data_IF_310883935011
#
_entry.id   IF_310883935011
#
_cell.length_a   1.000
_cell.length_b   1.000
_cell.length_c   1.000
_cell.angle_alpha   90.00
_cell.angle_beta   90.00
_cell.angle_gamma   90.00
#
_symmetry.space_group_name_H-M   'P 1'
#
loop_
_entity.id
_entity.type
_entity.pdbx_description
1 polymer ?
#
# COMPACT_ATOMS: atom_id res chain seq x y z
N UNK A 1 94.80 -10.97 29.93
CA UNK A 1 94.67 -10.86 30.75
C UNK A 1 93.69 -9.52 31.29
N UNK A 2 92.47 -10.02 31.85
CA UNK A 2 91.89 -8.89 33.14
C UNK A 2 92.17 -7.44 32.70
N UNK A 3 90.41 -7.01 31.86
CA UNK A 3 90.10 -5.29 31.99
C UNK A 3 89.11 -5.35 33.10
N UNK A 4 89.68 -4.66 34.30
CA UNK A 4 88.48 -3.87 34.64
C UNK A 4 87.26 -2.83 33.98
N UNK A 5 85.80 -2.62 34.85
CA UNK A 5 85.56 -2.80 36.11
C UNK A 5 84.19 -2.85 35.85
N UNK A 6 83.39 -2.66 37.28
CA UNK A 6 81.83 -2.57 37.19
C UNK A 6 81.05 -2.05 36.79
N UNK A 7 79.93 -2.31 36.31
CA UNK A 7 78.73 -1.15 37.33
C UNK A 7 77.07 -2.19 36.50
N UNK A 8 76.19 -1.79 37.96
CA UNK A 8 74.65 -2.40 37.19
C UNK A 8 73.77 -2.06 36.43
N UNK A 9 73.06 -2.43 35.81
CA UNK A 9 71.36 -2.17 35.55
C UNK A 9 70.76 -3.13 34.90
N UNK A 10 70.19 -4.19 35.98
CA UNK A 10 68.92 -4.70 35.39
C UNK A 10 68.17 -4.08 34.89
N UNK A 11 67.86 -3.92 33.15
CA UNK A 11 66.85 -3.49 32.73
C UNK A 11 65.75 -4.01 32.08
N UNK A 12 64.93 -5.55 32.24
CA UNK A 12 63.85 -6.03 31.43
C UNK A 12 62.55 -5.23 31.34
N UNK A 13 62.38 -4.25 31.01
CA UNK A 13 61.38 -3.17 30.56
C UNK A 13 60.37 -4.44 29.93
N UNK A 14 59.42 -4.70 30.11
CA UNK A 14 58.17 -5.26 29.76
C UNK A 14 57.40 -4.32 28.14
N UNK A 15 57.78 -4.51 27.09
CA UNK A 15 57.31 -3.86 25.75
C UNK A 15 55.61 -3.92 26.54
N UNK A 16 55.03 -3.36 26.53
CA UNK A 16 53.53 -3.27 26.17
C UNK A 16 53.44 -3.55 24.64
N UNK A 17 53.14 -3.72 23.57
CA UNK A 17 52.87 -4.10 22.46
C UNK A 17 51.31 -3.79 22.19
N UNK A 18 51.19 -2.34 22.64
CA UNK A 18 49.93 -1.58 22.02
C UNK A 18 48.79 -2.92 21.02
N UNK A 19 48.38 -3.52 21.42
CA UNK A 19 46.86 -4.31 20.53
C UNK A 19 46.41 -2.93 19.91
N UNK A 20 46.72 -2.21 18.69
CA UNK A 20 46.18 -1.33 17.81
C UNK A 20 44.70 -2.65 17.35
N UNK A 21 44.17 -2.67 18.92
CA UNK A 21 42.35 -2.74 18.79
C UNK A 21 41.71 -2.05 17.06
N UNK A 22 42.13 -2.95 15.94
CA UNK A 22 41.02 -2.84 14.63
C UNK A 22 40.01 -2.44 14.84
N UNK A 23 39.39 -1.05 14.95
CA UNK A 23 37.73 -1.19 15.88
C UNK A 23 36.83 -1.91 15.09
N UNK A 24 36.99 -3.21 15.85
CA UNK A 24 35.45 -4.17 16.21
C UNK A 24 34.27 -2.83 16.14
N UNK A 25 34.16 -2.43 14.82
CA UNK A 25 32.65 -2.17 15.06
C UNK A 25 31.78 -3.31 15.30
N UNK A 26 30.87 -2.96 16.23
CA UNK A 26 30.17 -3.81 16.78
C UNK A 26 29.24 -4.44 15.59
N UNK A 27 29.43 -5.74 15.38
CA UNK A 27 28.60 -5.98 13.91
C UNK A 27 27.13 -5.73 13.96
N UNK A 28 27.03 -4.53 13.18
CA UNK A 28 25.46 -4.38 13.04
C UNK A 28 24.38 -4.83 13.01
N UNK A 29 23.51 -5.01 13.74
CA UNK A 29 22.44 -6.41 14.19
C UNK A 29 21.78 -6.85 12.68
N UNK A 30 22.25 -8.13 12.11
CA UNK A 30 21.43 -7.96 10.85
C UNK A 30 22.31 -7.90 9.26
N UNK A 31 23.26 -7.56 9.37
CA UNK A 31 24.34 -7.34 8.23
C UNK A 31 24.82 -8.47 7.85
N UNK A 32 25.06 -9.32 9.09
CA UNK A 32 25.67 -10.93 8.61
C UNK A 32 24.63 -11.67 7.73
N UNK A 33 23.68 -11.57 7.83
CA UNK A 33 22.65 -12.77 7.51
C UNK A 33 22.27 -12.32 5.60
N UNK A 34 22.91 -11.03 5.44
CA UNK A 34 22.52 -10.37 3.90
C UNK A 34 23.54 -11.11 2.48
N UNK A 35 22.86 -11.13 1.91
CA UNK A 35 23.64 -11.47 0.62
C UNK A 35 25.08 -9.95 0.63
N UNK A 36 26.09 -10.60 0.01
CA UNK A 36 27.16 -9.28 -0.45
C UNK A 36 26.18 -8.32 -1.06
N UNK A 37 25.49 -8.05 -2.00
CA UNK A 37 25.01 -7.34 -2.66
C UNK A 37 23.77 -6.32 -1.70
N UNK A 38 22.85 -7.11 -0.84
CA UNK A 38 22.22 -6.26 -0.02
C UNK A 38 22.95 -5.82 1.23
N UNK A 39 24.08 -6.32 1.15
CA UNK A 39 24.96 -6.08 2.42
C UNK A 39 25.51 -4.33 2.32
N UNK A 40 25.81 -4.29 1.07
CA UNK A 40 26.78 -2.99 0.31
C UNK A 40 25.47 -2.63 -0.37
N UNK A 41 23.93 -2.80 -0.28
CA UNK A 41 22.50 -1.39 -0.55
C UNK A 41 22.81 -1.19 1.24
N UNK A 42 22.58 -1.71 2.34
CA UNK A 42 22.47 -1.30 3.47
C UNK A 42 23.38 -0.53 3.76
N UNK A 43 24.80 -1.03 3.61
CA UNK A 43 25.91 0.21 3.87
C UNK A 43 25.89 1.34 3.47
N UNK A 44 25.35 1.40 2.04
CA UNK A 44 25.37 2.75 1.64
C UNK A 44 24.96 3.76 2.05
N UNK A 45 23.31 2.87 2.92
CA UNK A 45 23.52 4.14 3.89
C UNK A 45 22.49 3.63 5.32
N UNK A 46 23.96 3.05 6.06
CA UNK A 46 24.16 2.71 6.96
C UNK A 46 23.40 3.25 8.37
N UNK A 47 23.48 4.69 8.34
CA UNK A 47 22.75 5.20 9.32
C UNK A 47 21.33 5.48 8.85
N UNK A 48 20.46 5.44 8.07
CA UNK A 48 18.86 4.73 7.82
C UNK A 48 18.89 3.95 8.69
N UNK A 49 19.42 2.70 7.66
CA UNK A 49 19.61 0.63 8.12
C UNK A 49 19.04 0.59 9.57
N UNK A 50 19.94 1.27 10.40
CA UNK A 50 20.40 1.59 11.77
C UNK A 50 19.04 1.82 12.52
N UNK A 51 18.94 2.81 11.84
CA UNK A 51 17.12 3.35 12.56
C UNK A 51 15.91 2.48 12.37
N UNK A 52 16.13 1.88 11.23
CA UNK A 52 15.20 0.50 10.85
C UNK A 52 14.65 -0.18 11.69
N UNK A 53 13.19 -0.39 12.01
CA UNK A 53 13.15 -1.99 13.08
C UNK A 53 13.24 -3.22 12.06
N UNK A 54 13.33 -4.66 12.62
CA UNK A 54 13.57 -5.71 11.72
C UNK A 54 12.92 -6.01 10.48
N UNK A 55 11.33 -5.87 11.27
CA UNK A 55 10.35 -5.53 9.98
C UNK A 55 10.23 -4.41 9.09
N UNK A 56 11.05 -3.67 9.22
CA UNK A 56 11.39 -2.11 8.56
C UNK A 56 12.44 -2.85 6.81
N UNK A 57 13.34 -3.82 7.86
CA UNK A 57 14.83 -3.80 7.19
C UNK A 57 13.83 -4.86 6.10
N UNK A 58 13.35 -5.69 6.69
CA UNK A 58 13.27 -6.95 5.92
C UNK A 58 12.02 -6.48 4.38
N UNK A 59 11.13 -5.46 5.01
CA UNK A 59 10.29 -4.66 3.77
C UNK A 59 10.91 -4.04 2.84
N UNK A 60 11.90 -3.37 3.21
CA UNK A 60 13.40 -2.52 2.40
C UNK A 60 13.86 -3.46 1.42
N UNK A 61 14.52 -4.77 2.34
CA UNK A 61 14.81 -5.52 1.36
C UNK A 61 13.94 -6.71 0.32
N UNK A 62 13.15 -6.88 0.65
CA UNK A 62 11.82 -7.24 -0.25
C UNK A 62 11.22 -6.49 -1.91
N UNK A 63 11.28 -5.41 -0.95
CA UNK A 63 10.97 -4.39 -2.12
C UNK A 63 12.23 -4.09 -3.08
N UNK A 64 13.59 -4.31 -2.58
CA UNK A 64 14.57 -4.11 -3.55
C UNK A 64 14.43 -5.88 -4.30
N UNK A 65 14.48 -6.56 -4.16
CA UNK A 65 14.76 -7.42 -4.27
C UNK A 65 13.57 -7.77 -5.36
N UNK A 66 12.23 -7.29 -5.49
CA UNK A 66 11.09 -6.73 -6.35
C UNK A 66 11.49 -5.76 -7.65
N UNK A 67 12.24 -4.73 -7.25
CA UNK A 67 13.25 -3.87 -7.87
C UNK A 67 13.50 -4.61 -9.06
N UNK A 68 14.89 -5.68 -8.44
CA UNK A 68 15.59 -6.36 -9.48
C UNK A 68 15.06 -7.22 -10.55
N UNK A 69 13.99 -7.68 -9.74
CA UNK A 69 13.34 -8.93 -10.52
C UNK A 69 12.14 -8.17 -11.89
N UNK A 70 11.94 -6.63 -11.62
CA UNK A 70 11.02 -6.22 -12.50
C UNK A 70 12.16 -5.54 -13.73
N UNK A 71 10.99 -5.73 -15.01
CA UNK A 71 11.73 -5.50 -16.16
C UNK A 71 12.16 -4.16 -16.59
N UNK A 72 12.60 -3.59 -17.55
CA UNK A 72 12.72 -2.44 -17.62
C UNK A 72 11.19 -1.67 -17.76
N UNK A 73 10.68 -1.93 -18.71
CA UNK A 73 9.09 -1.42 -18.74
C UNK A 73 8.53 -1.05 -17.28
N UNK A 74 8.64 -2.18 -16.41
CA UNK A 74 7.96 -1.81 -15.01
C UNK A 74 8.55 -1.13 -14.55
N UNK A 75 9.82 -1.26 -14.30
CA UNK A 75 10.69 -0.12 -13.87
C UNK A 75 10.67 1.42 -14.04
N UNK A 76 10.12 1.80 -15.25
CA UNK A 76 9.95 2.78 -16.22
C UNK A 76 8.41 3.43 -15.33
N UNK A 77 7.46 2.52 -15.54
CA UNK A 77 6.24 2.94 -15.29
C UNK A 77 6.25 3.14 -13.47
N UNK A 78 7.19 2.42 -12.82
CA UNK A 78 7.36 2.77 -11.36
C UNK A 78 7.73 4.08 -10.84
N UNK A 79 8.84 4.35 -12.06
CA UNK A 79 9.38 5.75 -12.27
C UNK A 79 8.44 7.27 -11.91
N UNK A 80 7.39 6.56 -13.04
CA UNK A 80 6.45 7.61 -13.81
C UNK A 80 5.59 7.71 -12.69
N UNK A 81 4.77 6.42 -11.88
CA UNK A 81 4.20 6.71 -10.55
C UNK A 81 4.85 7.72 -9.29
N UNK A 82 6.26 7.16 -9.02
CA UNK A 82 6.57 7.98 -8.07
C UNK A 82 6.68 9.14 -8.61
N UNK A 83 7.43 9.90 -9.98
CA UNK A 83 7.49 11.07 -10.15
C UNK A 83 5.60 12.02 -9.92
N UNK A 84 4.77 11.20 -10.37
CA UNK A 84 3.37 11.96 -10.48
C UNK A 84 2.87 11.72 -8.80
N UNK A 85 3.34 10.69 -7.81
CA UNK A 85 3.47 10.94 -6.55
C UNK A 85 3.75 12.10 -5.79
N UNK A 86 5.18 12.55 -6.26
CA UNK A 86 5.77 13.59 -5.63
C UNK A 86 5.13 15.01 -5.81
N UNK A 87 4.37 15.39 -7.21
CA UNK A 87 3.75 16.07 -7.53
C UNK A 87 2.08 16.44 -6.71
N UNK A 88 2.06 15.82 -5.99
CA UNK A 88 1.02 14.96 -5.20
C UNK A 88 0.54 16.56 -4.11
N UNK A 89 -0.42 17.19 -3.89
CA UNK A 89 -0.30 18.12 -2.78
C UNK A 89 -0.37 16.92 -1.88
N UNK A 90 0.28 17.93 -0.21
CA UNK A 90 0.24 16.70 0.98
C UNK A 90 -0.58 16.19 1.73
N UNK A 91 -1.92 17.20 1.12
CA UNK A 91 -3.09 16.41 1.43
C UNK A 91 -3.44 15.08 0.72
N UNK A 92 -3.57 15.26 -0.53
CA UNK A 92 -3.22 13.77 -1.49
C UNK A 92 -2.44 12.80 -0.65
N UNK A 93 -1.49 13.12 -0.86
CA UNK A 93 -0.24 12.22 -0.02
C UNK A 93 -0.75 11.55 1.17
N UNK A 94 -1.38 12.31 2.25
CA UNK A 94 -1.52 11.38 3.37
C UNK A 94 -2.55 10.43 3.06
N UNK A 95 -3.74 11.04 2.20
CA UNK A 95 -4.78 10.35 2.24
C UNK A 95 -4.48 8.87 1.07
N UNK A 96 -3.57 9.08 -0.05
CA UNK A 96 -2.85 7.70 -0.37
C UNK A 96 -2.36 7.16 1.09
N UNK A 97 -1.40 7.79 1.25
CA UNK A 97 -0.52 6.52 2.69
C UNK A 97 -1.09 6.48 3.66
N UNK A 98 -2.45 6.70 3.95
CA UNK A 98 -3.57 6.33 5.07
C UNK A 98 -4.29 5.06 4.09
N UNK A 99 -4.92 5.25 2.71
CA UNK A 99 -5.13 4.15 2.01
C UNK A 99 -4.62 3.05 1.94
N UNK A 100 -3.34 3.18 1.78
CA UNK A 100 -2.14 1.93 1.63
C UNK A 100 -1.90 1.45 2.92
N UNK A 101 -2.16 1.91 4.38
CA UNK A 101 -1.61 1.70 5.22
C UNK A 101 -3.17 0.80 5.95
N UNK A 102 -4.25 0.92 5.12
CA UNK A 102 -5.24 0.19 5.66
C UNK A 102 -5.31 -1.05 5.01
N UNK A 103 -4.67 -0.94 3.48
CA UNK A 103 -4.86 -1.87 2.73
C UNK A 103 -4.12 -3.20 3.16
N UNK A 104 -2.58 -2.46 3.97
CA UNK A 104 -1.48 -3.48 4.48
C UNK A 104 -2.61 -4.08 5.76
N UNK A 105 -3.69 -3.19 6.48
CA UNK A 105 -3.96 -4.01 7.55
C UNK A 105 -4.67 -5.26 7.04
N UNK A 106 -5.31 -5.26 6.01
CA UNK A 106 -6.21 -5.89 5.36
C UNK A 106 -5.69 -7.41 5.85
N UNK A 107 -6.57 -8.16 6.52
CA UNK A 107 -6.34 -9.72 6.14
C UNK A 107 -6.22 -10.48 4.93
N UNK A 108 -5.09 -11.59 4.85
CA UNK A 108 -4.65 -12.04 3.54
C UNK A 108 -5.66 -12.56 2.63
N UNK A 109 -6.41 -13.14 3.20
CA UNK A 109 -7.80 -13.60 2.57
C UNK A 109 -8.86 -12.55 1.93
N UNK A 110 -8.86 -11.44 2.72
CA UNK A 110 -9.65 -9.91 1.85
C UNK A 110 -8.66 -9.45 0.90
N UNK A 111 -7.57 -9.09 1.33
CA UNK A 111 -6.66 -8.64 -0.24
C UNK A 111 -6.93 -9.30 -1.64
N UNK A 112 -6.73 -10.60 -1.34
CA UNK A 112 -6.27 -11.57 -2.13
C UNK A 112 -8.11 -11.71 -2.87
N UNK A 113 -9.51 -11.55 -2.30
CA UNK A 113 -10.49 -11.32 -2.48
C UNK A 113 -10.75 -10.00 -3.30
N UNK A 114 -9.96 -8.85 -3.22
CA UNK A 114 -10.17 -7.50 -3.63
C UNK A 114 -9.62 -7.53 -5.10
N UNK A 115 -7.98 -7.99 -4.85
CA UNK A 115 -7.01 -8.14 -5.91
C UNK A 115 -8.05 -9.33 -7.19
N UNK A 116 -8.84 -10.09 -6.98
CA UNK A 116 -9.15 -10.86 -8.01
C UNK A 116 -10.45 -10.17 -7.95
N UNK A 117 -11.10 -9.37 -7.65
CA UNK A 117 -12.37 -8.42 -7.95
C UNK A 117 -11.56 -7.08 -9.01
N UNK A 118 -10.20 -7.09 -8.12
CA UNK A 118 -9.70 -5.69 -9.41
C UNK A 118 -9.15 -6.58 -10.88
N UNK A 119 -8.97 -7.55 -11.15
CA UNK A 119 -8.88 -8.35 -12.35
C UNK A 119 -10.17 -8.87 -13.05
N UNK A 120 -10.82 -9.27 -12.37
CA UNK A 120 -12.12 -9.28 -12.78
C UNK A 120 -12.65 -8.01 -13.54
N UNK A 121 -12.60 -6.85 -12.91
CA UNK A 121 -12.56 -5.43 -13.26
C UNK A 121 -12.09 -4.50 -14.55
N UNK A 122 -10.71 -5.22 -14.75
CA UNK A 122 -9.49 -5.40 -15.90
C UNK A 122 -10.16 -5.83 -16.84
N UNK A 123 -10.78 -6.68 -17.13
CA UNK A 123 -11.18 -7.89 -17.89
C UNK A 123 -12.18 -7.34 -18.19
N UNK A 124 -12.90 -6.41 -17.89
CA UNK A 124 -14.46 -5.92 -18.93
C UNK A 124 -14.00 -5.08 -19.70
N UNK A 125 -14.82 -5.12 -21.04
CA UNK A 125 -15.33 -4.37 -21.92
C UNK A 125 -15.11 -2.59 -21.65
N UNK A 126 -13.92 -2.22 -21.93
CA UNK A 126 -14.26 -0.85 -21.80
C UNK A 126 -15.10 0.13 -21.29
N UNK A 127 -16.51 -0.46 -22.23
CA UNK A 127 -17.65 0.74 -21.79
C UNK A 127 -18.26 0.20 -20.69
N UNK A 128 -17.97 -1.05 -20.69
CA UNK A 128 -18.79 -1.73 -19.05
C UNK A 128 -18.01 -1.18 -17.95
N UNK A 129 -16.78 -1.23 -17.91
CA UNK A 129 -15.58 -0.11 -17.16
C UNK A 129 -16.15 1.04 -16.78
N UNK A 130 -16.53 2.11 -17.94
CA UNK A 130 -16.70 3.36 -18.12
C UNK A 130 -18.28 3.36 -17.24
N UNK A 131 -19.40 2.57 -17.31
CA UNK A 131 -20.64 2.56 -16.81
C UNK A 131 -20.70 2.26 -15.44
N UNK A 132 -19.78 1.28 -14.96
CA UNK A 132 -19.68 0.91 -13.57
C UNK A 132 -18.68 2.15 -12.75
N UNK A 133 -17.53 2.91 -13.30
CA UNK A 133 -17.36 4.05 -12.34
C UNK A 133 -18.21 5.44 -12.68
N UNK A 134 -19.29 4.97 -13.63
CA UNK A 134 -20.38 6.51 -13.84
C UNK A 134 -21.09 6.32 -12.41
N UNK A 135 -21.73 4.80 -12.68
CA UNK A 135 -22.34 4.67 -11.53
C UNK A 135 -21.65 4.82 -10.37
N UNK A 136 -20.34 4.67 -9.94
CA UNK A 136 -19.48 4.47 -8.41
C UNK A 136 -19.69 6.37 -8.10
N UNK A 137 -19.30 6.73 -9.13
CA UNK A 137 -19.74 8.37 -9.37
C UNK A 137 -20.20 9.07 -8.78
N UNK A 138 -21.88 8.37 -9.04
CA UNK A 138 -23.32 8.99 -9.10
C UNK A 138 -23.71 8.40 -7.72
N UNK A 139 -22.69 7.52 -7.45
CA UNK A 139 -23.21 6.82 -5.64
C UNK A 139 -22.52 7.34 -4.99
N UNK A 140 -21.24 7.97 -5.02
CA UNK A 140 -20.43 8.89 -4.42
C UNK A 140 -20.73 9.99 -3.90
N UNK A 141 -21.57 11.20 -5.21
CA UNK A 141 -22.28 12.26 -5.05
C UNK A 141 -23.39 12.38 -4.17
N UNK A 142 -24.41 11.00 -3.38
CA UNK A 142 -25.55 11.11 -3.19
C UNK A 142 -25.33 11.64 -1.66
N UNK A 143 -26.25 12.06 -1.33
CA UNK A 143 -26.25 12.43 0.39
C UNK A 143 -26.03 11.49 1.03
N UNK A 144 -25.69 11.26 2.56
CA UNK A 144 -26.20 10.34 3.67
C UNK A 144 -27.37 9.33 3.38
N UNK A 145 -28.58 10.70 3.51
CA UNK A 145 -29.53 10.09 3.48
C UNK A 145 -30.06 9.51 2.47
N UNK A 146 -29.36 9.96 0.67
CA UNK A 146 -30.23 9.39 -0.04
C UNK A 146 -29.62 7.97 0.06
N UNK A 147 -28.09 7.84 -0.41
CA UNK A 147 -27.44 6.54 -0.12
C UNK A 147 -27.80 5.57 1.26
N UNK A 148 -28.43 6.24 2.30
CA UNK A 148 -29.43 4.81 3.52
C UNK A 148 -30.86 4.67 2.26
N UNK A 149 -31.47 5.64 1.64
CA UNK A 149 -32.68 5.16 0.93
C UNK A 149 -31.81 4.11 0.11
N UNK A 150 -31.44 4.07 -0.56
CA UNK A 150 -30.95 3.18 -1.72
C UNK A 150 -30.29 1.90 -0.99
N UNK A 151 -29.80 1.76 -0.08
CA UNK A 151 -29.50 0.65 0.70
C UNK A 151 -31.12 -0.15 1.59
N UNK A 152 -31.94 0.81 2.14
CA UNK A 152 -32.80 0.29 2.43
C UNK A 152 -33.81 -0.63 1.46
N UNK A 153 -34.02 0.65 -0.01
CA UNK A 153 -34.56 -0.09 -0.82
C UNK A 153 -34.18 -1.52 -1.86
N UNK A 154 -33.03 -1.49 -1.63
CA UNK A 154 -31.76 -2.77 -1.85
C UNK A 154 -32.38 -3.78 -1.17
N UNK A 155 -32.25 -3.66 0.26
CA UNK A 155 -32.84 -4.54 1.02
C UNK A 155 -33.79 -5.33 1.03
N UNK A 156 -34.62 -4.37 0.94
CA UNK A 156 -36.25 -4.83 0.82
C UNK A 156 -36.64 -5.55 -0.57
N UNK A 157 -35.96 -5.30 -1.55
CA UNK A 157 -35.39 -6.20 -3.30
C UNK A 157 -35.26 -7.40 -3.44
N UNK A 158 -34.05 -7.25 -1.93
CA UNK A 158 -33.19 -9.20 -1.88
C UNK A 158 -34.40 -9.47 -0.88
N UNK A 159 -35.21 -9.01 -0.17
CA UNK A 159 -36.18 -9.88 0.94
C UNK A 159 -37.27 -10.72 -0.10
N UNK A 160 -37.54 -9.60 -1.11
CA UNK A 160 -38.53 -9.92 -1.86
C UNK A 160 -38.69 -11.79 -2.40
N UNK A 161 -39.53 -12.21 -2.53
CA UNK A 161 -39.62 -13.36 -3.45
C UNK A 161 -39.96 -13.45 -4.63
N UNK A 162 -39.22 -13.91 -5.58
CA UNK A 162 -39.28 -14.16 -7.30
C UNK A 162 -40.97 -13.65 -8.02
N UNK A 163 -41.84 -14.20 -6.80
CA UNK A 163 -42.76 -13.61 -7.71
C UNK A 163 -43.78 -12.40 -7.28
N UNK A 164 -43.23 -11.92 -6.05
CA UNK A 164 -43.17 -10.26 -5.38
C UNK A 164 -42.55 -9.53 -6.35
N UNK A 165 -41.39 -9.66 -6.73
CA UNK A 165 -40.57 -8.99 -7.68
C UNK A 165 -41.24 -9.05 -9.05
N UNK A 166 -41.93 -10.06 -9.46
CA UNK A 166 -42.79 -9.96 -10.72
C UNK A 166 -43.82 -9.29 -10.56
N UNK A 167 -44.57 -9.27 -9.75
CA UNK A 167 -45.55 -8.47 -9.03
C UNK A 167 -45.18 -6.80 -9.31
N UNK A 168 -44.44 -6.60 -8.60
CA UNK A 168 -43.56 -5.22 -8.85
C UNK A 168 -43.62 -4.81 -10.12
N UNK A 169 -43.17 -5.48 -11.37
CA UNK A 169 -42.30 -5.48 -12.51
C UNK A 169 -43.38 -5.59 -13.03
N UNK A 170 -45.05 -6.21 -12.97
CA UNK A 170 -46.01 -6.06 -13.84
C UNK A 170 -46.76 -4.53 -13.80
N UNK A 171 -46.49 -4.46 -12.22
CA UNK A 171 -47.51 -3.06 -11.68
C UNK A 171 -46.75 -1.82 -12.68
N UNK A 172 -45.65 -1.93 -12.61
CA UNK A 172 -44.67 -0.92 -13.30
C UNK A 172 -44.62 -1.01 -14.80
N UNK A 173 -44.83 -2.28 -15.60
CA UNK A 173 -44.52 -2.77 -16.93
C UNK A 173 -46.57 -1.82 -16.95
N UNK A 174 -47.55 -2.04 -16.27
CA UNK A 174 -49.32 -1.97 -16.65
C UNK A 174 -49.22 -0.31 -16.28
N UNK A 175 -48.15 0.41 -15.15
CA UNK A 175 -47.87 2.23 -15.07
C UNK A 175 -47.93 2.63 -16.15
N UNK A 176 -49.32 3.64 -16.46
CA UNK A 176 -49.30 4.51 -17.71
C UNK A 176 -47.77 5.74 -17.59
N UNK A 177 -47.44 5.76 -19.15
CA UNK A 177 -46.12 6.52 -18.99
C UNK A 177 -45.94 7.63 -18.55
N UNK A 178 -46.66 8.81 -18.50
CA UNK A 178 -47.02 9.94 -17.75
C UNK A 178 -46.67 9.72 -15.94
N UNK A 179 -47.13 9.03 -15.39
CA UNK A 179 -47.24 7.77 -14.27
C UNK A 179 -45.63 7.98 -13.98
N UNK A 180 -45.02 7.00 -14.76
CA UNK A 180 -44.02 6.76 -14.86
C UNK A 180 -42.96 7.59 -14.76
N UNK A 181 -43.71 8.95 -15.53
CA UNK A 181 -42.76 9.94 -15.77
C UNK A 181 -42.41 10.96 -14.60
N UNK A 182 -43.91 11.21 -14.25
CA UNK A 182 -44.14 11.78 -12.62
C UNK A 182 -42.99 11.41 -12.17
N UNK A 183 -42.84 10.08 -11.60
CA UNK A 183 -42.06 8.96 -10.77
C UNK A 183 -40.74 9.29 -10.59
N UNK A 184 -40.36 9.59 -12.00
CA UNK A 184 -39.20 9.96 -12.75
C UNK A 184 -38.75 11.29 -12.17
N UNK A 185 -39.31 12.40 -12.54
CA UNK A 185 -38.67 13.62 -12.05
C UNK A 185 -39.20 13.91 -10.66
N UNK A 186 -40.57 13.26 -9.93
CA UNK A 186 -39.91 13.52 -8.36
C UNK A 186 -38.60 12.74 -7.84
N UNK A 187 -38.17 11.95 -7.95
CA UNK A 187 -36.96 10.85 -8.21
C UNK A 187 -35.69 12.17 -8.16
N UNK A 188 -35.84 12.98 -9.72
CA UNK A 188 -34.73 14.04 -10.31
C UNK A 188 -34.68 15.00 -8.99
N UNK A 189 -35.93 15.54 -8.68
CA UNK A 189 -36.02 16.90 -7.62
C UNK A 189 -35.76 16.28 -6.17
N UNK A 190 -35.87 15.47 -5.92
CA UNK A 190 -35.77 15.17 -4.85
C UNK A 190 -34.09 14.58 -4.63
N UNK A 191 -33.21 14.38 -5.59
CA UNK A 191 -31.81 14.13 -5.84
C UNK A 191 -31.57 15.43 -5.83
N UNK A 192 -31.47 16.55 -6.08
CA UNK A 192 -30.93 17.47 -6.23
C UNK A 192 -31.23 18.70 -5.25
N UNK A 193 -32.18 18.20 -4.25
CA UNK A 193 -32.27 18.72 -2.82
C UNK A 193 -31.46 19.01 -1.89
N UNK A 194 -30.71 19.51 -1.42
CA UNK A 194 -29.40 19.64 -0.50
C UNK A 194 -29.89 18.86 0.64
#
# INVERSE_FOLDING_TARGET
MRRRLLSTLLMLAVILATEVAWGQTAPIQGLDRLTPEERALAERNLERWQKLTPEERARALENYRRWKSMTPEEREAARQNYRRFRQLSPEQKARILQDFQRWNELPEARRQELQKAYDRFQQLPPERRERIQQRFGQWQSLSPEERERVLRNQERWRQMTPEERERLRERWRQMPPEERERLREQRQQRRGQP
#
